data_IF_195532628266
#
_entry.id   IF_195532628266
#
_cell.length_a   1.000
_cell.length_b   1.000
_cell.length_c   1.000
_cell.angle_alpha   90.00
_cell.angle_beta   90.00
_cell.angle_gamma   90.00
#
_symmetry.space_group_name_H-M   'P 1'
#
loop_
_entity.id
_entity.type
_entity.pdbx_description
1 polymer ?
#
# COMPACT_ATOMS: atom_id res chain seq x y z
N UNK A 1 -11.85 -35.55 16.90
CA UNK A 1 -11.95 -34.40 15.97
C UNK A 1 -10.50 -33.77 16.43
N UNK A 2 -9.67 -34.51 15.61
CA UNK A 2 -8.60 -33.55 15.62
C UNK A 2 -8.39 -32.24 15.38
N UNK A 3 -8.47 -31.20 15.93
CA UNK A 3 -8.25 -29.33 15.72
C UNK A 3 -7.04 -29.81 15.43
N UNK A 4 -6.65 -28.78 13.67
CA UNK A 4 -5.48 -28.91 13.27
C UNK A 4 -5.67 -27.09 13.70
N UNK A 5 -4.17 -27.57 14.55
CA UNK A 5 -3.56 -26.01 14.81
C UNK A 5 -3.27 -25.04 13.47
N UNK A 6 -4.63 -24.23 13.50
CA UNK A 6 -3.89 -22.90 12.67
C UNK A 6 -3.26 -21.87 12.99
N UNK A 7 -1.97 -22.38 12.96
CA UNK A 7 -1.00 -20.94 13.20
C UNK A 7 -1.69 -20.07 12.48
N UNK A 8 -2.18 -18.56 13.05
CA UNK A 8 -1.76 -17.71 12.68
C UNK A 8 -0.55 -17.31 12.50
N UNK A 9 0.28 -17.64 11.47
CA UNK A 9 1.12 -16.98 10.64
C UNK A 9 0.73 -15.43 10.29
N UNK A 10 1.03 -14.78 11.06
CA UNK A 10 0.67 -13.31 11.16
C UNK A 10 2.00 -12.66 10.93
N UNK A 11 1.95 -12.58 10.08
CA UNK A 11 3.74 -12.42 9.08
C UNK A 11 4.35 -11.19 9.35
N UNK A 12 3.48 -10.08 10.62
CA UNK A 12 4.09 -8.90 11.84
C UNK A 12 3.04 -9.33 12.82
N UNK A 13 4.35 -9.31 13.59
CA UNK A 13 3.70 -9.66 15.13
C UNK A 13 2.18 -8.02 15.41
N UNK A 14 1.53 -8.39 15.86
CA UNK A 14 0.45 -7.54 16.02
C UNK A 14 1.05 -6.23 16.92
N UNK A 15 1.51 -7.31 18.19
CA UNK A 15 2.03 -6.05 18.66
C UNK A 15 3.12 -4.50 17.98
N UNK A 16 3.60 -5.30 17.32
CA UNK A 16 5.08 -3.97 16.42
C UNK A 16 4.18 -3.03 15.77
N UNK A 17 2.96 -3.87 14.94
CA UNK A 17 2.60 -3.14 14.22
C UNK A 17 1.35 -2.35 15.05
N UNK A 18 0.68 -2.47 15.87
CA UNK A 18 -0.13 -1.82 17.40
C UNK A 18 1.02 -0.55 17.35
N UNK A 19 2.48 -0.74 17.93
CA UNK A 19 3.23 0.38 18.35
C UNK A 19 4.04 0.75 17.57
N UNK A 20 3.64 0.52 15.92
CA UNK A 20 4.40 1.33 14.88
C UNK A 20 2.83 2.50 14.80
N UNK A 21 1.59 1.62 14.41
CA UNK A 21 0.61 2.57 14.51
C UNK A 21 0.27 3.91 15.59
N UNK A 22 0.33 3.79 16.77
CA UNK A 22 0.33 4.31 17.80
C UNK A 22 1.78 5.28 17.93
N UNK A 23 2.37 5.38 17.24
CA UNK A 23 3.20 6.44 17.11
C UNK A 23 3.06 7.29 15.90
N UNK A 24 2.53 6.45 14.74
CA UNK A 24 2.47 7.22 13.84
C UNK A 24 0.82 8.31 13.99
N UNK A 25 0.28 7.80 14.97
CA UNK A 25 -1.03 8.48 15.42
C UNK A 25 -0.89 9.74 16.58
N UNK A 26 0.71 9.39 17.30
CA UNK A 26 0.71 10.54 17.95
C UNK A 26 1.59 11.73 17.13
N UNK A 27 2.61 11.81 15.99
CA UNK A 27 2.75 12.16 14.55
C UNK A 27 2.03 12.77 14.09
N UNK A 28 0.94 12.40 14.00
CA UNK A 28 -0.43 13.04 13.27
C UNK A 28 -0.96 14.05 14.44
N UNK A 29 -1.29 13.91 15.37
CA UNK A 29 -1.69 14.94 16.38
C UNK A 29 -0.47 16.22 16.74
N UNK A 30 0.50 15.86 16.99
CA UNK A 30 1.68 16.84 16.84
C UNK A 30 1.70 17.65 15.95
N UNK A 31 1.86 16.81 15.08
CA UNK A 31 1.91 17.79 13.53
C UNK A 31 0.80 18.27 12.96
N UNK A 32 -0.72 18.32 13.21
CA UNK A 32 -1.84 19.08 12.99
C UNK A 32 -2.43 18.52 11.57
N UNK A 33 -1.49 16.68 11.27
CA UNK A 33 -1.55 16.75 9.76
C UNK A 33 -1.73 15.61 9.61
N UNK A 34 -1.97 14.71 8.49
CA UNK A 34 -2.07 13.32 8.16
C UNK A 34 -0.82 12.68 7.46
N UNK A 35 -0.79 11.16 7.71
CA UNK A 35 0.10 10.41 7.35
C UNK A 35 -0.50 9.21 6.13
N UNK A 36 0.27 9.09 5.35
CA UNK A 36 0.07 7.87 4.78
C UNK A 36 0.97 6.61 5.55
N UNK A 37 0.25 5.47 5.70
CA UNK A 37 1.18 4.57 6.11
C UNK A 37 1.33 3.22 5.20
N UNK A 38 2.80 2.86 4.64
CA UNK A 38 2.72 2.01 3.40
C UNK A 38 2.71 0.91 4.26
N UNK A 39 1.91 -0.73 4.01
CA UNK A 39 2.50 -1.37 4.78
C UNK A 39 3.08 -2.70 3.77
N UNK A 40 4.02 -2.90 4.29
CA UNK A 40 4.82 -3.78 2.84
C UNK A 40 5.12 -5.52 3.50
N UNK A 41 4.16 -6.12 2.81
CA UNK A 41 4.21 -7.54 3.21
C UNK A 41 4.76 -9.04 2.32
N UNK A 42 5.42 -9.77 2.20
CA UNK A 42 4.71 -10.82 1.38
C UNK A 42 4.20 -11.25 1.53
N UNK A 43 3.79 -12.44 0.54
CA UNK A 43 2.32 -13.07 0.33
C UNK A 43 2.93 -14.53 -0.49
N UNK A 44 1.94 -15.39 0.09
CA UNK A 44 2.53 -16.60 -1.14
C UNK A 44 2.02 -15.93 -2.58
N UNK A 45 2.42 -17.06 -3.67
CA UNK A 45 2.27 -16.86 -4.99
C UNK A 45 0.59 -16.41 -5.54
N UNK A 46 0.01 -15.80 -5.92
CA UNK A 46 -1.22 -15.24 -6.62
C UNK A 46 -1.22 -14.86 -7.75
N UNK A 47 -2.77 -15.23 -8.60
CA UNK A 47 -2.53 -14.80 -9.85
C UNK A 47 -3.12 -13.50 -9.36
N UNK A 48 -2.07 -12.15 -10.14
CA UNK A 48 -2.74 -10.57 -10.09
C UNK A 48 -4.04 -10.26 -10.57
N UNK A 49 -4.42 -10.96 -11.81
CA UNK A 49 -5.92 -10.97 -12.47
C UNK A 49 -6.65 -11.49 -11.62
N UNK A 50 -6.88 -12.70 -11.23
CA UNK A 50 -8.19 -13.17 -10.25
C UNK A 50 -8.18 -12.19 -8.68
N UNK A 51 -7.07 -11.91 -8.21
CA UNK A 51 -7.35 -11.07 -6.73
C UNK A 51 -7.98 -9.58 -7.59
N UNK A 52 -7.83 -8.96 -8.80
CA UNK A 52 -8.51 -8.18 -9.19
C UNK A 52 -9.78 -8.70 -9.27
N UNK A 53 -10.13 -9.68 -9.81
CA UNK A 53 -11.97 -10.02 -10.02
C UNK A 53 -12.61 -10.32 -8.69
N UNK A 54 -11.83 -10.66 -7.51
CA UNK A 54 -12.40 -11.25 -6.90
C UNK A 54 -12.30 -9.64 -5.25
N UNK A 55 -11.72 -8.45 -5.76
CA UNK A 55 -11.73 -7.61 -4.69
C UNK A 55 -12.08 -6.62 -4.77
N UNK A 56 -12.48 -6.24 -6.22
CA UNK A 56 -12.49 -4.98 -6.90
C UNK A 56 -14.08 -4.49 -6.83
N UNK A 57 -14.39 -3.44 -5.97
CA UNK A 57 -15.39 -2.93 -6.19
C UNK A 57 -16.23 -1.77 -6.88
N UNK A 58 -17.63 -1.68 -7.28
CA UNK A 58 -17.61 -0.45 -8.13
C UNK A 58 -17.41 0.84 -7.45
N UNK A 59 -16.75 1.34 -8.75
CA UNK A 59 -16.56 3.11 -8.39
C UNK A 59 -15.18 3.40 -7.72
N UNK A 60 -14.34 2.16 -7.30
CA UNK A 60 -12.94 2.06 -7.16
C UNK A 60 -12.17 2.44 -7.92
N UNK A 61 -11.02 3.28 -7.73
CA UNK A 61 -9.98 3.31 -8.87
C UNK A 61 -8.94 1.99 -8.65
N UNK A 62 -8.75 1.23 -9.94
CA UNK A 62 -8.05 -0.21 -9.71
C UNK A 62 -6.91 0.00 -10.97
N UNK A 63 -6.09 -0.96 -10.81
CA UNK A 63 -5.17 -0.53 -11.62
C UNK A 63 -4.44 -1.49 -11.88
N UNK A 64 -4.14 -2.14 -13.23
CA UNK A 64 -3.07 -3.81 -13.63
C UNK A 64 -1.99 -3.12 -14.54
N UNK A 65 -0.93 -3.59 -14.43
CA UNK A 65 0.65 -3.54 -15.18
C UNK A 65 1.08 -4.67 -15.27
N UNK A 66 1.61 -5.07 -16.46
CA UNK A 66 2.54 -6.41 -16.44
C UNK A 66 3.59 -6.20 -17.09
N UNK A 67 4.80 -5.86 -16.82
CA UNK A 67 6.17 -6.24 -17.56
C UNK A 67 6.60 -7.29 -17.73
N UNK A 68 6.00 -8.24 -18.41
CA UNK A 68 6.57 -9.93 -19.23
C UNK A 68 7.93 -9.56 -19.59
N UNK A 69 8.90 -9.19 -20.06
CA UNK A 69 10.30 -9.46 -19.47
C UNK A 69 10.91 -9.32 -18.60
N UNK A 70 10.62 -9.00 -17.32
CA UNK A 70 10.69 -8.92 -15.87
C UNK A 70 10.41 -9.84 -15.32
N UNK A 71 8.88 -10.42 -15.96
CA UNK A 71 8.47 -11.38 -14.98
C UNK A 71 7.15 -10.71 -13.90
N UNK A 72 7.06 -9.36 -13.86
CA UNK A 72 6.43 -8.66 -12.92
C UNK A 72 4.96 -8.24 -13.21
N UNK A 73 4.39 -8.57 -12.36
CA UNK A 73 3.16 -7.79 -12.52
C UNK A 73 2.90 -7.45 -11.25
N UNK A 74 1.73 -6.08 -11.61
CA UNK A 74 1.20 -5.30 -10.42
C UNK A 74 -0.29 -5.11 -10.63
N UNK A 75 -1.25 -5.51 -9.55
CA UNK A 75 -2.32 -5.18 -9.39
C UNK A 75 -2.66 -4.39 -7.97
N UNK A 76 -3.36 -3.03 -8.10
CA UNK A 76 -3.42 -2.08 -7.06
C UNK A 76 -5.01 -2.01 -7.05
N UNK A 77 -5.48 -1.85 -6.23
CA UNK A 77 -6.59 -1.96 -5.52
C UNK A 77 -6.98 -0.63 -4.90
N UNK A 78 -8.25 -0.08 -5.63
CA UNK A 78 -8.49 1.27 -4.75
C UNK A 78 -6.94 2.42 -4.55
N UNK A 79 -7.25 3.86 -4.06
CA UNK A 79 -6.75 4.82 -3.92
C UNK A 79 -6.73 5.43 -2.97
N UNK A 80 -5.37 5.03 -2.19
CA UNK A 80 -5.35 6.51 -0.70
C UNK A 80 -5.68 7.64 -1.09
N UNK A 81 -5.31 8.54 -2.29
CA UNK A 81 -4.71 9.53 -2.56
C UNK A 81 -5.30 9.69 -3.87
N UNK A 82 -6.31 10.24 -4.47
CA UNK A 82 -5.97 10.95 -6.19
C UNK A 82 -5.87 12.36 -6.01
N UNK A 83 -5.49 12.39 -7.57
CA UNK A 83 -5.75 13.92 -8.19
C UNK A 83 -5.94 13.65 -9.42
N UNK A 84 -7.13 14.21 -9.86
CA UNK A 84 -7.61 14.81 -11.37
C UNK A 84 -6.99 16.21 -11.81
N UNK A 85 -6.39 16.38 -13.14
CA UNK A 85 -5.67 17.68 -12.93
C UNK A 85 -5.65 17.77 -14.83
N UNK A 86 -5.96 18.52 -15.35
CA UNK A 86 -5.74 19.03 -16.58
C UNK A 86 -4.96 20.45 -17.09
N UNK A 87 -5.43 20.64 -18.14
CA UNK A 87 -4.63 22.24 -18.59
C UNK A 87 -2.34 22.20 -18.68
N UNK A 88 -2.18 23.27 -19.44
CA UNK A 88 -0.67 23.13 -19.44
C UNK A 88 0.01 22.56 -18.40
N UNK A 89 -0.33 23.01 -17.32
CA UNK A 89 0.57 23.20 -15.91
C UNK A 89 0.44 21.80 -15.02
N UNK A 90 -0.49 20.67 -15.88
CA UNK A 90 -0.82 19.68 -15.44
C UNK A 90 0.54 18.40 -14.20
N UNK A 91 1.65 18.19 -15.57
CA UNK A 91 2.68 17.55 -14.66
C UNK A 91 3.85 18.23 -13.92
N UNK A 92 3.35 19.57 -13.70
CA UNK A 92 4.03 20.15 -12.67
C UNK A 92 3.19 19.95 -11.39
N UNK A 93 1.65 19.97 -11.67
CA UNK A 93 0.88 19.81 -10.98
C UNK A 93 0.85 18.21 -10.02
N UNK A 94 1.03 16.86 -11.02
CA UNK A 94 1.16 15.97 -10.69
C UNK A 94 2.37 15.43 -10.21
N UNK A 95 3.77 16.33 -10.31
CA UNK A 95 5.16 16.00 -9.97
C UNK A 95 4.71 16.30 -8.33
N UNK A 96 4.07 17.77 -7.93
CA UNK A 96 3.84 18.13 -7.23
C UNK A 96 3.04 17.55 -6.28
N UNK A 97 2.10 16.56 -6.83
CA UNK A 97 1.06 15.91 -5.61
C UNK A 97 2.26 14.72 -5.31
N UNK A 98 2.71 14.14 -6.52
CA UNK A 98 3.22 12.84 -6.10
C UNK A 98 4.51 13.13 -5.08
N UNK A 99 5.57 13.92 -4.92
CA UNK A 99 6.48 14.48 -4.03
C UNK A 99 5.68 14.57 -2.43
N UNK A 100 4.33 15.26 -2.81
CA UNK A 100 3.84 15.54 -1.67
C UNK A 100 3.27 14.25 -0.91
N UNK A 101 2.76 13.55 -1.37
CA UNK A 101 2.34 11.85 -0.88
C UNK A 101 3.10 11.77 -0.75
N UNK A 102 4.43 11.28 -1.35
CA UNK A 102 5.87 10.97 -0.73
C UNK A 102 6.56 10.94 0.55
N UNK A 103 6.34 11.99 0.66
CA UNK A 103 7.08 13.03 2.21
C UNK A 103 5.93 12.56 3.24
N UNK A 104 4.81 12.34 3.32
CA UNK A 104 3.98 11.76 4.13
C UNK A 104 4.22 10.45 4.10
N UNK A 105 4.91 9.60 3.52
CA UNK A 105 4.66 7.97 3.54
C UNK A 105 5.17 8.19 4.93
N UNK A 106 5.02 6.93 5.63
CA UNK A 106 5.91 6.43 6.49
C UNK A 106 5.80 4.79 6.58
N UNK A 107 6.97 3.95 6.30
CA UNK A 107 6.63 2.61 5.96
C UNK A 107 6.71 1.84 7.23
N UNK A 108 6.20 0.14 7.12
CA UNK A 108 6.46 -0.24 8.14
C UNK A 108 6.22 -1.71 7.42
N UNK A 109 7.47 -2.53 7.76
CA UNK A 109 7.54 -4.29 7.09
C UNK A 109 9.05 -4.05 7.09
N UNK A 110 9.68 -5.16 6.23
CA UNK A 110 11.09 -5.95 6.54
C UNK A 110 11.49 -4.90 5.23
N UNK A 111 12.39 -4.14 5.46
CA UNK A 111 13.21 -3.31 4.68
C UNK A 111 14.31 -4.13 3.73
N UNK A 112 14.15 -4.81 3.47
CA UNK A 112 15.07 -5.94 2.78
C UNK A 112 14.66 -6.59 1.79
N UNK A 113 12.94 -6.56 1.51
CA UNK A 113 12.39 -6.46 0.83
C UNK A 113 12.22 -6.05 -0.52
N UNK A 114 12.25 -6.38 -1.80
CA UNK A 114 12.20 -6.14 -3.13
C UNK A 114 11.22 -5.03 -3.50
N UNK A 115 10.09 -5.17 -2.67
CA UNK A 115 9.27 -3.78 -2.73
C UNK A 115 8.99 -3.13 -1.47
N UNK A 116 9.84 -2.72 -0.46
CA UNK A 116 9.55 -2.54 0.44
C UNK A 116 9.79 -0.33 0.17
N UNK A 117 8.84 -0.10 0.48
CA UNK A 117 8.75 1.83 0.67
C UNK A 117 7.57 2.23 -0.35
#
# INVERSE_FOLDING_TARGET
MTVSPCRSNLFVERKDLYQFLLSVQEKCLQNNGKQIVSISQEIDLVDPLLVLDQLTQANEINFYFEDRAKGEAIAAIDSVAKLQIDGADRFTQAEYFIKSCLKNIINFGNANQPFFG
#
